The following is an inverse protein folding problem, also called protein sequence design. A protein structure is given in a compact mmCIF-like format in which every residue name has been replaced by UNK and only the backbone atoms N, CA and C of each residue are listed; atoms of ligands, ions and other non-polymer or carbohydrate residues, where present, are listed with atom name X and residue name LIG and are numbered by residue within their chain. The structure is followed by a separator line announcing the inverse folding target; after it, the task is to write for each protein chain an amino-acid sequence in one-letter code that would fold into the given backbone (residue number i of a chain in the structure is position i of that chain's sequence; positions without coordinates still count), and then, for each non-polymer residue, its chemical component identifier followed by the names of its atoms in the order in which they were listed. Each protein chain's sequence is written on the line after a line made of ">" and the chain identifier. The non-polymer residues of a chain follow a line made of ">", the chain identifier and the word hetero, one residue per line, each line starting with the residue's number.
data_IF_099522760653
#
_entry.id   IF_099522760653
#
_cell.length_a   1.000
_cell.length_b   1.000
_cell.length_c   1.000
_cell.angle_alpha   90.00
_cell.angle_beta   90.00
_cell.angle_gamma   90.00
#
_symmetry.space_group_name_H-M   'P 1'
#
loop_
_entity.id
_entity.type
_entity.pdbx_description
1 polymer ?
#
# COMPACT_ATOMS: atom_id res chain seq x y z
N UNK A 1 12.75 -10.03 -13.87
CA UNK A 1 14.08 -10.86 -14.65
C UNK A 1 14.30 -11.59 -14.90
N UNK A 2 14.24 -12.34 -16.47
CA UNK A 2 14.62 -13.73 -16.92
C UNK A 2 16.09 -14.35 -16.83
N UNK A 3 17.04 -13.48 -16.29
CA UNK A 3 18.48 -13.82 -15.93
C UNK A 3 18.93 -13.35 -15.08
N UNK A 4 20.11 -14.63 -14.35
CA UNK A 4 20.48 -14.79 -12.94
C UNK A 4 22.06 -13.89 -13.19
N UNK A 5 21.77 -13.34 -14.62
CA UNK A 5 23.02 -12.35 -14.49
C UNK A 5 23.24 -11.18 -14.07
N UNK A 6 22.25 -10.26 -13.65
CA UNK A 6 21.46 -9.12 -13.03
C UNK A 6 20.90 -8.97 -11.94
N UNK A 7 21.19 -10.04 -10.77
CA UNK A 7 21.04 -10.08 -9.96
C UNK A 7 21.82 -8.77 -8.88
N UNK A 8 22.85 -9.21 -9.09
CA UNK A 8 23.98 -7.74 -8.18
C UNK A 8 23.40 -6.77 -8.73
N UNK A 9 23.32 -6.21 -10.06
CA UNK A 9 22.69 -4.92 -10.60
C UNK A 9 20.97 -4.66 -10.03
N UNK A 10 20.16 -6.04 -9.53
CA UNK A 10 18.71 -5.67 -9.49
C UNK A 10 19.12 -5.39 -7.43
N UNK A 11 20.23 -5.78 -6.79
CA UNK A 11 20.37 -5.24 -5.51
C UNK A 11 21.04 -3.76 -5.52
N UNK A 12 21.88 -3.36 -6.37
CA UNK A 12 22.60 -2.23 -6.09
C UNK A 12 21.61 -0.80 -6.82
N UNK A 13 20.52 -1.62 -7.73
CA UNK A 13 18.83 -0.62 -7.65
C UNK A 13 18.00 -0.08 -6.61
N UNK A 14 18.44 -0.77 -5.56
CA UNK A 14 17.66 -0.49 -4.39
C UNK A 14 18.61 -0.23 -3.16
N UNK A 15 19.56 0.19 -3.53
CA UNK A 15 20.91 1.01 -2.38
C UNK A 15 21.18 -0.41 -1.79
N UNK A 16 21.33 -1.65 -2.04
CA UNK A 16 22.07 -2.71 -1.85
C UNK A 16 21.19 -3.34 -0.22
N UNK A 17 21.58 -3.62 0.46
CA UNK A 17 21.16 -4.25 1.67
C UNK A 17 21.46 -3.32 2.83
N UNK A 18 20.54 -3.56 3.60
CA UNK A 18 19.29 -4.33 4.02
C UNK A 18 18.62 -4.24 3.03
N UNK A 19 17.10 -5.21 2.28
CA UNK A 19 16.28 -5.33 1.70
C UNK A 19 15.30 -6.05 1.74
N UNK A 20 13.93 -6.00 1.33
CA UNK A 20 12.82 -6.76 1.35
C UNK A 20 12.54 -7.31 -0.28
N UNK A 21 12.54 -8.63 -0.40
CA UNK A 21 12.03 -9.44 -1.21
C UNK A 21 10.43 -10.10 -1.10
N UNK A 22 9.94 -9.81 -2.12
CA UNK A 22 8.08 -9.84 -2.36
C UNK A 22 8.13 -11.14 -3.05
N UNK A 23 7.28 -11.96 -3.06
CA UNK A 23 6.43 -12.76 -4.13
C UNK A 23 5.50 -11.95 -4.37
N UNK A 24 5.28 -11.94 -5.86
CA UNK A 24 4.02 -11.25 -6.42
C UNK A 24 2.34 -12.02 -6.14
N UNK A 25 2.50 -13.51 -6.12
CA UNK A 25 1.54 -14.27 -6.01
C UNK A 25 1.68 -14.13 -4.17
N UNK A 26 0.08 -14.15 -3.59
CA UNK A 26 0.05 -14.80 -2.26
C UNK A 26 -0.45 -13.93 -1.89
N UNK A 27 -1.07 -14.10 -0.73
CA UNK A 27 -2.05 -13.48 0.42
C UNK A 27 -1.25 -13.65 1.80
N UNK A 28 -1.68 -12.62 2.68
CA UNK A 28 -0.99 -12.75 4.07
C UNK A 28 0.64 -12.45 4.48
N UNK A 29 1.13 -12.24 3.51
CA UNK A 29 2.93 -11.74 3.90
C UNK A 29 3.18 -12.84 4.23
N UNK A 30 3.53 -13.93 2.94
CA UNK A 30 3.42 -15.28 3.15
C UNK A 30 4.63 -14.79 1.99
N UNK A 31 6.14 -15.03 2.06
CA UNK A 31 6.71 -14.79 0.58
C UNK A 31 7.24 -13.51 0.48
N UNK A 32 6.96 -12.67 1.86
CA UNK A 32 8.16 -11.11 2.17
C UNK A 32 9.05 -11.42 3.29
N UNK A 33 10.12 -11.12 2.69
CA UNK A 33 11.46 -11.70 3.50
C UNK A 33 12.30 -10.39 3.63
N UNK A 34 12.81 -10.23 4.41
CA UNK A 34 13.76 -9.09 4.92
C UNK A 34 15.33 -10.06 4.50
N UNK A 35 16.22 -9.15 3.72
CA UNK A 35 17.46 -9.77 4.02
C UNK A 35 18.46 -8.94 4.16
N UNK A 36 19.49 -9.23 5.18
CA UNK A 36 20.22 -8.08 5.95
C UNK A 36 21.75 -8.25 5.33
N UNK A 37 22.20 -8.85 4.42
CA UNK A 37 23.22 -8.75 3.64
C UNK A 37 23.05 -9.10 2.49
N UNK A 38 23.90 -8.66 1.24
CA UNK A 38 23.56 -8.85 -0.39
C UNK A 38 23.87 -10.47 -0.51
N UNK A 39 24.92 -11.55 0.23
CA UNK A 39 24.77 -12.43 0.32
C UNK A 39 23.23 -13.39 0.19
N UNK A 40 22.86 -12.79 1.41
CA UNK A 40 21.23 -13.61 2.13
C UNK A 40 20.43 -13.00 1.13
N UNK A 41 20.18 -11.68 0.52
CA UNK A 41 19.65 -11.46 -0.97
C UNK A 41 20.05 -12.24 -1.87
N UNK A 42 20.90 -12.61 -2.21
CA UNK A 42 21.35 -12.96 -4.28
C UNK A 42 20.92 -14.53 -3.81
N UNK A 43 21.24 -15.45 -2.75
CA UNK A 43 20.62 -16.40 -2.26
C UNK A 43 19.14 -16.94 -2.32
N UNK A 44 18.02 -15.55 -2.11
CA UNK A 44 16.80 -15.96 -1.59
C UNK A 44 16.37 -15.40 -3.35
N UNK A 45 16.97 -14.21 -4.09
CA UNK A 45 16.53 -14.23 -5.35
C UNK A 45 16.77 -15.67 -6.14
N UNK A 46 17.85 -15.78 -6.01
CA UNK A 46 18.37 -17.49 -6.85
C UNK A 46 17.38 -18.77 -6.54
N UNK A 47 16.86 -18.66 -5.06
CA UNK A 47 15.89 -19.58 -4.50
C UNK A 47 14.57 -19.16 -5.26
N UNK A 48 14.35 -18.04 -5.50
CA UNK A 48 12.89 -17.53 -6.27
C UNK A 48 12.85 -17.79 -7.83
N UNK A 49 13.76 -17.68 -8.54
CA UNK A 49 14.58 -17.38 -9.97
C UNK A 49 14.00 -19.07 -10.11
N UNK A 50 14.87 -20.24 -9.35
CA UNK A 50 14.51 -21.27 -9.60
C UNK A 50 13.53 -22.12 -9.70
N UNK A 51 12.44 -21.62 -8.40
CA UNK A 51 11.14 -21.63 -8.74
C UNK A 51 10.32 -21.01 -9.41
N UNK A 52 10.70 -20.44 -10.44
CA UNK A 52 10.46 -19.44 -11.29
C UNK A 52 8.76 -18.40 -10.79
N UNK A 53 9.10 -18.00 -9.78
CA UNK A 53 8.35 -16.99 -9.00
C UNK A 53 8.99 -15.79 -9.72
N UNK A 54 7.81 -14.89 -9.59
CA UNK A 54 7.96 -13.55 -9.84
C UNK A 54 7.79 -12.73 -8.54
N UNK A 55 8.96 -12.18 -8.62
CA UNK A 55 9.49 -11.15 -7.41
C UNK A 55 9.69 -9.60 -7.27
N UNK A 56 9.72 -8.93 -6.58
CA UNK A 56 9.67 -7.54 -6.00
C UNK A 56 10.82 -7.31 -5.24
N UNK A 57 11.86 -6.61 -5.06
CA UNK A 57 12.99 -5.92 -4.55
C UNK A 57 12.77 -4.85 -4.11
N UNK A 58 12.83 -4.10 -3.04
CA UNK A 58 12.43 -3.01 -2.39
C UNK A 58 13.38 -2.66 -1.58
N UNK A 59 13.70 -1.50 -1.55
CA UNK A 59 14.77 -0.84 0.07
C UNK A 59 14.01 -0.96 1.17
N UNK A 60 14.53 -1.63 2.62
CA UNK A 60 14.46 -1.39 3.23
C UNK A 60 14.00 -0.17 4.20
N UNK A 61 12.79 0.20 4.70
CA UNK A 61 12.91 1.75 5.17
C UNK A 61 13.30 1.56 6.82
N UNK A 62 14.38 0.95 7.44
CA UNK A 62 15.10 0.59 8.58
C UNK A 62 14.65 1.68 9.64
N UNK A 63 14.29 2.85 9.29
CA UNK A 63 13.46 4.25 10.32
C UNK A 63 11.98 3.92 10.78
N UNK A 64 11.25 2.90 9.59
CA UNK A 64 9.42 3.14 9.96
C UNK A 64 10.02 2.11 11.20
N UNK A 65 10.86 1.66 11.54
CA UNK A 65 10.93 0.44 13.21
C UNK A 65 10.08 -0.58 12.93
N UNK A 66 9.72 -1.18 11.68
CA UNK A 66 8.64 -2.31 12.25
C UNK A 66 7.19 -1.92 12.08
N UNK A 67 6.81 -0.64 11.75
CA UNK A 67 5.80 0.26 11.99
C UNK A 67 5.46 0.53 10.68
N UNK A 68 3.95 0.63 10.27
CA UNK A 68 3.06 1.26 8.83
C UNK A 68 1.78 2.01 9.49
N UNK A 69 1.30 3.01 8.46
CA UNK A 69 0.31 4.16 9.11
C UNK A 69 -0.98 3.63 8.13
N UNK A 70 -1.54 2.88 8.48
CA UNK A 70 -2.83 2.74 7.79
C UNK A 70 -3.97 4.04 7.80
N UNK A 71 -4.05 4.56 6.35
CA UNK A 71 -5.07 5.53 5.86
C UNK A 71 -6.16 4.79 5.43
N UNK A 72 -7.37 5.45 6.37
CA UNK A 72 -8.68 4.62 5.59
C UNK A 72 -9.50 5.70 4.97
N UNK A 73 -9.23 5.22 3.71
CA UNK A 73 -9.84 6.66 2.65
C UNK A 73 -11.37 6.29 1.97
N UNK A 74 -12.08 7.29 2.17
CA UNK A 74 -13.46 7.50 1.74
C UNK A 74 -13.54 8.90 0.72
N UNK A 75 -13.98 8.40 -0.43
CA UNK A 75 -14.35 9.67 -1.43
C UNK A 75 -12.62 10.55 -1.82
N UNK A 76 -13.32 11.87 -1.07
CA UNK A 76 -11.86 12.46 -0.56
C UNK A 76 -11.28 12.97 0.48
N UNK A 77 -11.46 12.09 1.37
CA UNK A 77 -11.19 12.17 2.91
C UNK A 77 -10.47 10.79 3.38
N UNK A 78 -9.68 10.79 4.23
CA UNK A 78 -8.90 10.24 5.23
C UNK A 78 -10.09 10.12 6.55
N UNK A 79 -10.65 9.01 6.62
CA UNK A 79 -11.64 9.00 7.33
C UNK A 79 -11.44 8.36 9.00
N UNK A 80 -10.13 7.38 8.85
CA UNK A 80 -9.53 6.97 10.14
C UNK A 80 -7.99 6.72 9.66
N UNK A 81 -7.04 6.45 11.19
CA UNK A 81 -5.90 6.55 10.36
C UNK A 81 -5.20 5.60 12.06
N UNK A 82 -4.90 4.19 11.73
CA UNK A 82 -4.36 3.57 12.61
C UNK A 82 -2.41 3.55 12.28
N UNK A 83 -1.87 3.36 13.51
CA UNK A 83 -0.41 2.50 13.22
C UNK A 83 -0.45 1.79 13.61
N UNK A 84 0.06 0.09 12.85
CA UNK A 84 0.41 -0.81 13.34
C UNK A 84 1.81 -1.03 13.38
N UNK A 85 2.12 -1.49 14.53
CA UNK A 85 3.08 -1.98 15.67
C UNK A 85 3.76 -3.29 14.88
N UNK A 86 4.93 -3.63 14.96
CA UNK A 86 5.11 -5.18 14.70
C UNK A 86 5.62 -5.49 15.96
N UNK A 87 5.65 -6.78 16.41
CA UNK A 87 6.60 -7.59 17.64
C UNK A 87 7.65 -7.72 17.56
N UNK A 88 8.55 -7.63 18.77
CA UNK A 88 9.58 -7.85 18.87
C UNK A 88 10.69 -9.01 18.01
N UNK A 89 11.01 -9.04 17.11
CA UNK A 89 11.63 -9.82 16.23
C UNK A 89 11.24 -9.61 15.38
N UNK A 90 10.16 -8.93 14.76
CA UNK A 90 8.84 -9.25 13.19
C UNK A 90 9.18 -7.75 12.97
N UNK A 91 9.30 -7.54 11.18
CA UNK A 91 9.56 -6.34 10.52
C UNK A 91 7.98 -5.86 9.96
N UNK A 92 7.13 -7.07 10.03
CA UNK A 92 5.69 -6.81 9.23
C UNK A 92 5.09 -6.43 10.37
N UNK A 93 4.30 -5.40 10.56
CA UNK A 93 3.05 -4.97 11.25
C UNK A 93 2.10 -5.61 11.04
N UNK A 94 1.90 -6.57 10.55
CA UNK A 94 0.63 -7.24 10.18
C UNK A 94 -0.40 -7.60 11.65
N UNK A 95 -1.85 -7.15 12.07
CA UNK A 95 -2.21 -7.67 13.13
C UNK A 95 -2.32 -9.18 13.14
N UNK A 96 -2.40 -9.99 12.22
CA UNK A 96 -2.85 -11.25 12.49
C UNK A 96 -1.28 -11.74 12.44
N UNK A 97 -0.44 -11.20 12.48
CA UNK A 97 1.06 -11.71 12.79
C UNK A 97 1.09 -11.25 14.39
N UNK A 98 -0.04 -10.78 15.08
CA UNK A 98 0.57 -10.66 16.71
C UNK A 98 0.99 -9.11 16.83
N UNK A 99 0.92 -8.15 15.53
CA UNK A 99 1.27 -6.82 15.44
C UNK A 99 -0.10 -6.13 16.74
N UNK A 100 0.27 -4.94 16.87
CA UNK A 100 -0.31 -4.44 17.70
C UNK A 100 -1.00 -2.88 17.08
N UNK A 101 -2.14 -2.48 17.15
CA UNK A 101 -2.47 -1.12 16.21
C UNK A 101 -3.25 -0.02 17.29
N UNK A 102 -3.18 1.15 17.01
CA UNK A 102 -3.73 2.04 17.79
C UNK A 102 -3.75 3.56 16.94
N UNK A 103 -4.84 4.39 17.08
CA UNK A 103 -5.04 5.32 16.43
C UNK A 103 -3.97 6.20 16.67
N UNK A 104 -3.65 7.04 14.81
CA UNK A 104 -2.66 7.69 15.03
C UNK A 104 -3.50 9.34 14.07
N UNK A 105 -2.09 10.31 14.64
CA UNK A 105 -3.06 11.63 13.54
C UNK A 105 -1.93 11.49 13.03
N UNK A 106 -2.51 12.14 11.57
CA UNK A 106 -1.77 12.15 10.24
C UNK A 106 -0.92 13.48 10.00
N UNK A 107 0.14 13.57 9.14
CA UNK A 107 0.40 15.44 9.31
C UNK A 107 -0.61 15.33 7.79
N UNK A 108 0.09 17.00 7.54
CA UNK A 108 -0.51 17.48 5.76
C UNK A 108 0.12 16.56 5.00
N UNK A 109 1.13 15.95 4.72
CA UNK A 109 1.74 15.38 3.84
C UNK A 109 1.37 13.69 3.57
N UNK A 110 0.94 13.62 4.64
CA UNK A 110 0.44 11.88 4.96
C UNK A 110 -0.39 11.54 4.40
N UNK A 111 -2.07 12.69 4.83
CA UNK A 111 -2.82 13.11 4.36
C UNK A 111 -2.81 12.96 2.64
N UNK A 112 -2.34 14.22 2.17
CA UNK A 112 -2.19 14.07 0.99
C UNK A 112 -1.58 13.49 0.19
N UNK A 113 -0.75 12.35 0.70
CA UNK A 113 -0.09 11.38 -0.02
C UNK A 113 -1.17 10.27 -0.16
N UNK A 114 -1.85 9.62 1.25
CA UNK A 114 -3.03 9.05 0.77
C UNK A 114 -3.80 9.16 -0.06
N UNK A 115 -4.93 10.23 -0.14
CA UNK A 115 -5.52 10.97 -1.05
C UNK A 115 -5.67 10.48 -2.24
N UNK A 116 -3.70 11.32 -2.74
CA UNK A 116 -3.18 11.03 -4.18
C UNK A 116 -2.84 9.59 -4.76
N UNK A 117 -2.42 8.70 -3.38
CA UNK A 117 -2.41 7.44 -4.20
C UNK A 117 -3.91 6.48 -4.12
N UNK A 118 -5.18 6.88 -3.51
CA UNK A 118 -6.67 6.22 -4.13
C UNK A 118 -7.10 6.83 -4.99
N UNK A 119 -6.78 8.44 -4.97
CA UNK A 119 -7.14 9.10 -6.61
C UNK A 119 -6.30 8.22 -7.20
N UNK A 120 -5.24 7.98 -8.05
CA UNK A 120 -4.09 7.73 -8.98
C UNK A 120 -4.99 6.23 -9.35
N UNK A 121 -4.64 5.11 -8.07
CA UNK A 121 -5.92 4.01 -8.37
C UNK A 121 -7.46 4.35 -8.66
N UNK A 122 -7.39 5.06 -8.73
CA UNK A 122 -9.29 5.50 -9.07
C UNK A 122 -10.52 4.52 -8.20
N UNK A 123 -10.26 4.68 -6.99
CA UNK A 123 -10.97 3.82 -5.92
C UNK A 123 -11.28 5.22 -4.68
N UNK A 124 -12.74 4.61 -4.72
CA UNK A 124 -13.33 5.58 -4.09
C UNK A 124 -13.46 5.48 -2.16
N UNK A 125 -13.05 3.93 -2.71
CA UNK A 125 -12.83 3.36 -0.73
C UNK A 125 -11.45 2.77 -1.09
N UNK A 126 -10.60 2.96 0.32
CA UNK A 126 -9.30 1.87 -0.03
C UNK A 126 -8.70 2.36 1.27
N UNK A 127 -7.63 1.31 1.48
CA UNK A 127 -6.86 1.29 2.54
C UNK A 127 -5.40 1.52 2.06
N UNK A 128 -5.09 2.55 2.68
CA UNK A 128 -3.27 3.15 1.80
C UNK A 128 -2.37 2.66 3.00
N UNK A 129 -1.61 2.26 2.79
CA UNK A 129 -0.53 1.94 3.75
C UNK A 129 0.59 2.48 3.66
N UNK A 130 1.27 3.56 4.63
CA UNK A 130 2.59 4.40 4.23
C UNK A 130 3.78 4.00 5.72
N UNK A 131 4.76 4.20 4.79
CA UNK A 131 5.89 3.96 5.87
C UNK A 131 6.67 5.62 6.30
N UNK A 132 6.76 5.76 7.39
CA UNK A 132 7.15 7.18 7.72
C UNK A 132 8.81 6.82 7.20
N UNK A 133 9.77 7.83 6.37
CA UNK A 133 10.48 7.98 6.14
C UNK A 133 11.63 9.31 6.26
N UNK A 134 12.58 9.45 6.18
CA UNK A 134 13.64 10.51 6.44
C UNK A 134 13.01 11.70 5.05
N UNK A 135 12.44 10.41 4.18
CA UNK A 135 12.29 11.00 2.57
C UNK A 135 11.11 11.80 2.45
N UNK A 136 10.08 11.65 3.47
CA UNK A 136 8.68 11.34 3.64
C UNK A 136 7.85 10.43 3.72
N UNK A 137 6.67 10.76 3.63
CA UNK A 137 5.42 9.19 3.65
C UNK A 137 5.88 8.41 2.18
N UNK A 138 6.19 6.85 2.49
CA UNK A 138 5.98 6.24 1.14
C UNK A 138 5.35 5.56 1.37
N UNK A 139 4.36 5.26 -0.07
CA UNK A 139 3.17 4.43 -0.26
C UNK A 139 3.83 3.19 -0.47
N UNK A 140 3.16 1.82 0.34
CA UNK A 140 3.84 0.73 0.64
C UNK A 140 2.79 -0.27 -0.07
N UNK A 141 1.26 -0.09 0.30
CA UNK A 141 0.14 -0.87 -0.41
C UNK A 141 -0.89 0.49 -0.20
N UNK A 142 -1.60 -0.31 -1.42
CA UNK A 142 -2.86 0.66 -1.90
C UNK A 142 -3.74 -0.81 -2.48
N UNK A 143 -4.84 -0.85 -0.94
CA UNK A 143 -5.99 -1.93 -0.67
C UNK A 143 -7.34 -1.88 -1.12
N UNK A 144 -8.19 -2.16 -2.41
CA UNK A 144 -9.56 -1.59 -2.91
C UNK A 144 -10.74 -2.10 -1.68
N UNK A 145 -10.15 -3.18 -1.16
CA UNK A 145 -10.85 -3.84 0.30
C UNK A 145 -10.54 -4.23 1.22
N UNK A 146 -10.60 -2.88 2.04
CA UNK A 146 -9.56 -2.72 3.30
C UNK A 146 -10.04 -3.62 4.31
N UNK A 147 -9.79 -4.02 5.68
CA UNK A 147 -10.33 -4.51 6.26
C UNK A 147 -11.00 -3.66 7.08
N UNK A 148 -12.32 -3.46 8.17
CA UNK A 148 -13.05 -2.60 9.43
C UNK A 148 -12.85 -2.83 10.65
N UNK A 149 -12.29 -3.69 10.93
CA UNK A 149 -12.58 -4.63 11.97
C UNK A 149 -10.99 -3.69 13.00
N UNK A 150 -9.99 -3.85 12.42
CA UNK A 150 -8.77 -3.87 13.13
C UNK A 150 -8.71 -1.75 12.72
N UNK A 151 -9.52 -1.29 12.29
CA UNK A 151 -9.36 0.37 12.04
C UNK A 151 -10.23 0.69 12.99
N UNK A 152 -11.37 0.73 12.92
CA UNK A 152 -13.10 0.93 13.73
C UNK A 152 -12.12 0.18 15.32
N UNK A 153 -11.66 -0.93 15.75
CA UNK A 153 -11.41 -1.39 16.99
C UNK A 153 -10.25 -0.27 17.21
N UNK A 154 -9.07 0.00 16.18
CA UNK A 154 -8.37 1.23 17.07
C UNK A 154 -8.89 2.68 17.14
N UNK A 155 -9.48 3.23 16.32
CA UNK A 155 -9.69 4.54 16.39
C UNK A 155 -11.22 4.71 16.50
N UNK A 156 -12.21 3.58 16.99
CA UNK A 156 -13.39 4.40 17.52
C UNK A 156 -14.44 4.85 16.08
N UNK A 157 -13.76 4.96 15.39
CA UNK A 157 -14.54 5.85 13.95
C UNK A 157 -15.61 4.57 13.19
N UNK A 158 -16.88 5.42 13.07
CA UNK A 158 -17.27 4.28 12.22
C UNK A 158 -17.35 4.43 10.79
N UNK A 159 -16.49 3.22 10.05
CA UNK A 159 -16.04 3.35 8.96
C UNK A 159 -16.65 3.11 8.07
N UNK A 160 -17.70 1.80 8.37
CA UNK A 160 -18.60 1.41 7.36
C UNK A 160 -19.85 2.27 7.35
N UNK A 161 -20.28 3.16 8.46
CA UNK A 161 -21.46 4.26 8.02
C UNK A 161 -20.82 4.92 6.97
N UNK A 162 -20.09 5.78 7.04
CA UNK A 162 -19.04 6.49 6.08
C UNK A 162 -18.67 5.97 4.65
N UNK A 163 -18.70 4.52 4.42
CA UNK A 163 -18.86 4.06 3.35
C UNK A 163 -20.46 3.74 2.91
N UNK A 164 -21.15 3.63 3.73
CA UNK A 164 -22.70 3.88 3.55
C UNK A 164 -22.99 5.18 2.72
N UNK A 165 -22.69 6.31 3.78
CA UNK A 165 -22.75 7.33 3.38
C UNK A 165 -22.53 7.73 2.05
N UNK A 166 -20.91 7.45 1.65
CA UNK A 166 -20.43 7.87 0.23
C UNK A 166 -21.11 7.44 -1.05
N UNK A 167 -21.53 5.94 -0.72
CA UNK A 167 -22.62 5.20 -1.53
C UNK A 167 -23.64 5.70 -1.99
N UNK A 168 -24.06 5.86 -1.42
CA UNK A 168 -26.01 6.37 -1.12
C UNK A 168 -25.59 7.79 -1.96
N UNK A 169 -24.52 8.61 -1.76
CA UNK A 169 -24.33 9.94 -2.64
C UNK A 169 -24.26 9.74 -3.60
N UNK A 170 -23.32 8.92 -4.01
CA UNK A 170 -22.82 8.69 -5.43
C UNK A 170 -23.83 8.43 -6.08
N UNK A 171 -24.92 7.84 -5.71
CA UNK A 171 -26.04 6.56 -6.60
C UNK A 171 -27.45 7.91 -6.71
N UNK A 172 -27.04 9.23 -5.73
CA UNK A 172 -27.72 10.31 -6.13
C UNK A 172 -27.84 11.25 -7.05
N UNK A 173 -26.19 11.24 -7.52
CA UNK A 173 -26.10 12.02 -8.87
C UNK A 173 -26.63 11.66 -10.07
N UNK A 174 -27.30 12.51 -10.64
CA UNK A 174 -27.65 11.95 -11.88
C UNK A 174 -26.56 11.59 -13.03
N UNK A 175 -26.71 10.78 -13.70
CA UNK A 175 -26.22 10.31 -14.70
C UNK A 175 -25.26 11.20 -15.36
N UNK A 176 -24.49 11.67 -15.72
CA UNK A 176 -23.84 12.82 -16.65
C UNK A 176 -24.44 12.39 -17.99
N UNK A 177 -25.84 13.17 -18.46
CA UNK A 177 -26.27 12.72 -19.84
C UNK A 177 -24.95 13.38 -20.99
N UNK A 178 -25.14 12.20 -21.71
CA UNK A 178 -23.75 12.17 -22.81
C UNK A 178 -23.57 13.44 -23.46
N UNK A 179 -22.72 13.78 -23.65
CA UNK A 179 -21.92 14.84 -24.06
C UNK A 179 -22.88 14.76 -25.76
N UNK A 180 -23.69 16.08 -26.14
CA UNK A 180 -23.93 15.69 -27.30
C UNK A 180 -22.73 16.08 -28.50
N UNK A 181 -22.12 14.66 -29.02
CA UNK A 181 -21.47 15.45 -30.34
C UNK A 181 -22.05 16.65 -31.26
N UNK A 182 -21.24 17.42 -31.20
CA UNK A 182 -21.35 18.35 -32.24
C UNK A 182 -21.02 17.78 -33.20
N UNK A 183 -22.31 17.75 -34.54
CA UNK A 183 -22.25 17.03 -35.57
C UNK A 183 -21.57 18.32 -36.48
N UNK A 184 -20.42 18.34 -37.10
CA UNK A 184 -19.67 18.97 -37.83
C UNK A 184 -20.52 18.57 -39.31
N UNK A 185 -21.82 19.69 -39.66
CA UNK A 185 -21.95 19.39 -40.72
C UNK A 185 -21.02 20.42 -41.58
N UNK A 186 -20.28 19.55 -42.76
CA UNK A 186 -19.45 19.76 -43.84
C UNK A 186 -20.21 19.52 -45.27
N UNK A 187 -20.72 20.39 -45.31
CA UNK A 187 -21.38 20.53 -47.30
C UNK A 187 -22.15 21.27 -48.03
N UNK A 188 -21.10 22.41 -48.61
CA UNK A 188 -21.46 22.49 -49.81
C UNK A 188 -20.39 24.12 -50.24
#
# INVERSE_FOLDING_TARGET
>A
AHSPDDIADLIDMVNGAPLVIKVLEGTQGIGVVLCETETAAESVIEAFMGLKQNIMVQEYIKEAGGADIRCFVVGDKVIAAMKRQAKPGEFRSNLHRGGTATAVELDEAETATALRAARVMGLGVAGVDLLRSKKGPLVLEVNSSPGLEGIEGATGVDVAGAIIDYTVAGVRKPARAPARRRSALTKA
#
